data_IF_685769553290
#
_entry.id   IF_685769553290
#
_cell.length_a   1.000
_cell.length_b   1.000
_cell.length_c   1.000
_cell.angle_alpha   90.00
_cell.angle_beta   90.00
_cell.angle_gamma   90.00
#
_symmetry.space_group_name_H-M   'P 1'
#
loop_
_entity.id
_entity.type
_entity.pdbx_description
1 polymer ?
#
# COMPACT_ATOMS: atom_id res chain seq x y z
N UNK A 1 -16.86 20.93 -11.40
CA UNK A 1 -15.00 20.41 -11.19
C UNK A 1 -15.11 19.48 -10.64
N UNK A 2 -14.22 18.61 -10.56
CA UNK A 2 -13.78 17.29 -9.51
C UNK A 2 -13.48 18.35 -7.99
N UNK A 3 -14.50 18.07 -7.02
CA UNK A 3 -13.12 18.62 -5.73
C UNK A 3 -12.43 18.25 -5.39
N UNK A 4 -11.11 19.21 -5.58
CA UNK A 4 -9.97 18.70 -4.55
C UNK A 4 -9.82 18.65 -3.25
N UNK A 5 -10.20 19.96 -2.69
CA UNK A 5 -10.07 19.84 -1.20
C UNK A 5 -11.42 19.39 -0.51
N UNK A 6 -11.43 19.29 1.17
CA UNK A 6 -12.53 18.55 1.34
C UNK A 6 -12.40 18.84 3.35
N UNK A 7 -12.90 20.40 3.48
CA UNK A 7 -12.68 20.58 4.92
C UNK A 7 -13.33 19.36 6.00
N UNK A 8 -13.30 19.28 7.14
CA UNK A 8 -14.18 18.75 8.05
C UNK A 8 -15.86 19.10 7.87
N UNK A 9 -16.35 18.17 8.03
CA UNK A 9 -18.07 18.19 7.80
C UNK A 9 -18.16 18.11 6.12
N UNK A 10 -17.41 17.95 5.26
CA UNK A 10 -17.24 17.53 3.79
C UNK A 10 -17.79 15.92 4.08
N UNK A 11 -17.71 15.11 2.26
CA UNK A 11 -17.95 14.05 2.02
C UNK A 11 -16.71 13.13 2.74
N UNK A 12 -15.48 13.63 2.79
CA UNK A 12 -14.51 12.70 3.20
C UNK A 12 -14.20 13.46 4.71
N UNK A 13 -14.01 12.24 5.94
CA UNK A 13 -13.77 12.95 7.01
C UNK A 13 -12.04 12.69 6.85
N UNK A 14 -11.27 13.58 7.90
CA UNK A 14 -9.66 12.92 7.95
C UNK A 14 -9.36 13.01 9.46
N UNK A 15 -9.08 12.38 10.02
CA UNK A 15 -8.16 12.12 11.20
C UNK A 15 -6.62 11.68 11.04
N UNK A 16 -5.98 12.25 11.96
CA UNK A 16 -4.46 12.14 12.13
C UNK A 16 -4.47 11.37 13.41
N UNK A 17 -3.41 10.13 14.26
CA UNK A 17 -4.14 9.67 15.21
C UNK A 17 -2.75 9.62 15.29
N UNK A 18 -1.85 10.32 16.17
CA UNK A 18 -0.69 10.04 16.47
C UNK A 18 -0.16 9.33 17.22
N UNK A 19 1.08 8.36 17.10
CA UNK A 19 1.29 6.90 18.14
C UNK A 19 2.62 6.59 17.17
N UNK A 20 3.32 5.59 18.33
CA UNK A 20 4.09 4.89 17.62
C UNK A 20 3.96 3.72 16.95
N UNK A 21 4.93 3.39 15.92
CA UNK A 21 5.47 3.01 15.15
C UNK A 21 4.46 1.54 15.29
N UNK A 22 4.94 0.77 16.62
CA UNK A 22 4.26 -0.54 16.77
C UNK A 22 3.23 0.06 17.13
N UNK A 23 2.82 0.84 17.96
CA UNK A 23 1.32 0.93 18.52
C UNK A 23 0.75 1.32 17.44
N UNK A 24 0.91 1.46 16.25
CA UNK A 24 0.06 1.70 14.93
C UNK A 24 -0.57 0.17 14.77
N UNK A 25 0.23 -0.96 14.36
CA UNK A 25 -0.33 -1.85 13.86
C UNK A 25 -0.89 -2.33 14.70
N UNK A 26 -0.71 -2.31 16.47
CA UNK A 26 -2.25 -2.54 17.36
C UNK A 26 -3.32 -2.15 17.35
N UNK A 27 -3.80 -0.53 16.83
CA UNK A 27 -4.46 0.46 16.98
C UNK A 27 -5.06 0.17 15.30
N UNK A 28 -4.31 -0.18 14.02
CA UNK A 28 -4.98 -1.05 12.91
C UNK A 28 -5.57 -1.83 13.13
N UNK A 29 -5.14 -2.82 13.52
CA UNK A 29 -5.63 -3.99 13.51
C UNK A 29 -7.06 -3.99 14.56
N UNK A 30 -6.92 -3.82 16.09
CA UNK A 30 -7.98 -3.80 16.84
C UNK A 30 -8.72 -2.59 16.36
N UNK A 31 -8.53 -1.42 17.16
CA UNK A 31 -9.77 -0.24 17.31
C UNK A 31 -10.03 0.10 16.12
N UNK A 32 -9.30 0.70 14.93
CA UNK A 32 -9.62 1.27 13.41
C UNK A 32 -10.31 0.01 12.84
N UNK A 33 -9.54 -1.04 12.65
CA UNK A 33 -10.27 -1.80 12.02
C UNK A 33 -11.66 -2.72 12.18
N UNK A 34 -12.03 -2.41 13.80
CA UNK A 34 -13.64 -2.43 14.29
C UNK A 34 -14.41 -1.39 14.15
N UNK A 35 -13.69 -0.19 13.93
CA UNK A 35 -14.61 1.29 13.42
C UNK A 35 -14.60 1.44 12.07
N UNK A 36 -14.22 0.73 11.28
CA UNK A 36 -14.37 1.02 9.88
C UNK A 36 -15.24 -0.14 9.53
N UNK A 37 -15.14 -1.27 10.11
CA UNK A 37 -16.07 -2.36 9.64
C UNK A 37 -17.64 -1.85 9.92
N UNK A 38 -17.61 -1.47 11.50
CA UNK A 38 -18.85 -1.15 12.12
C UNK A 38 -19.59 0.28 10.58
N UNK A 39 -18.53 1.61 10.57
CA UNK A 39 -19.15 2.39 9.44
C UNK A 39 -19.92 1.79 7.94
N UNK A 40 -18.56 1.16 7.61
CA UNK A 40 -18.84 0.12 6.18
C UNK A 40 -20.11 -0.76 6.41
N UNK A 41 -20.27 -1.26 7.22
CA UNK A 41 -21.67 -2.59 7.50
C UNK A 41 -23.26 -1.94 8.04
N UNK A 42 -22.75 -0.60 8.45
CA UNK A 42 -23.75 0.81 8.91
C UNK A 42 -24.38 1.35 7.72
N UNK A 43 -23.38 1.20 6.29
CA UNK A 43 -23.51 1.98 4.85
C UNK A 43 -23.50 3.65 5.78
N UNK A 44 -22.89 4.11 6.70
CA UNK A 44 -22.39 5.46 6.88
C UNK A 44 -21.10 5.48 5.87
N UNK A 45 -20.05 4.97 5.67
CA UNK A 45 -18.92 4.98 4.81
C UNK A 45 -19.27 4.06 3.89
N UNK A 46 -18.75 4.26 2.16
CA UNK A 46 -19.03 3.35 1.23
C UNK A 46 -17.30 2.94 1.06
N UNK A 47 -16.02 3.67 1.38
CA UNK A 47 -15.39 3.76 1.52
C UNK A 47 -13.91 4.12 3.00
N UNK A 48 -13.01 3.95 3.04
CA UNK A 48 -11.73 4.38 3.16
C UNK A 48 -10.24 3.88 3.14
N UNK A 49 -9.51 4.43 3.80
CA UNK A 49 -7.98 4.09 3.55
C UNK A 49 -7.31 4.51 4.59
N UNK A 50 -6.44 4.08 4.83
CA UNK A 50 -5.17 4.91 5.58
C UNK A 50 -3.61 5.09 5.11
N UNK A 51 -2.73 5.91 5.51
CA UNK A 51 -1.27 5.55 5.09
C UNK A 51 -0.85 6.10 6.46
N UNK A 52 0.57 5.54 6.88
CA UNK A 52 1.36 6.06 7.98
C UNK A 52 2.33 7.31 7.17
N UNK A 53 2.56 8.21 8.80
CA UNK A 53 3.06 9.60 7.88
C UNK A 53 4.09 9.76 9.00
N UNK A 54 5.06 10.67 8.99
CA UNK A 54 6.31 10.78 10.08
C UNK A 54 6.54 12.11 9.99
N UNK A 55 5.83 13.21 9.86
CA UNK A 55 5.96 14.62 9.74
C UNK A 55 4.77 15.37 10.29
N UNK A 56 5.40 15.89 11.72
CA UNK A 56 6.28 16.16 12.27
C UNK A 56 7.03 15.23 13.21
N UNK A 57 5.92 14.12 13.63
CA UNK A 57 5.65 13.34 14.08
C UNK A 57 5.43 11.72 13.67
N UNK A 58 5.27 10.64 13.93
CA UNK A 58 4.66 9.71 13.59
C UNK A 58 3.40 9.92 13.76
N UNK A 59 2.43 9.36 12.72
CA UNK A 59 0.92 9.45 13.06
C UNK A 59 -0.19 8.93 11.91
N UNK A 60 -0.84 8.06 12.22
CA UNK A 60 -1.38 7.36 11.03
C UNK A 60 -2.43 8.19 10.61
N UNK A 61 -2.69 8.30 9.07
CA UNK A 61 -3.61 9.42 8.26
C UNK A 61 -4.57 8.53 8.12
N UNK A 62 -6.35 8.52 8.67
CA UNK A 62 -7.20 8.05 8.55
C UNK A 62 -8.06 8.84 7.90
N UNK A 63 -8.47 7.92 6.73
CA UNK A 63 -9.76 8.75 5.88
C UNK A 63 -11.21 8.08 5.29
N UNK A 64 -11.79 8.68 5.60
CA UNK A 64 -13.18 7.99 5.41
C UNK A 64 -14.50 8.73 4.49
N UNK A 65 -14.70 8.05 3.36
CA UNK A 65 -16.00 8.99 2.33
C UNK A 65 -17.18 8.26 2.96
N UNK A 66 -18.15 9.58 3.06
CA UNK A 66 -19.37 9.42 4.01
C UNK A 66 -20.49 9.08 2.68
N UNK A 67 -21.39 8.13 2.62
CA UNK A 67 -22.50 8.05 1.87
C UNK A 67 -23.16 9.63 1.96
N UNK A 68 -23.82 9.63 3.24
CA UNK A 68 -24.49 10.83 3.28
C UNK A 68 -23.87 11.80 4.55
N UNK A 69 -24.10 13.19 4.52
CA UNK A 69 -23.61 14.05 5.14
C UNK A 69 -24.39 13.88 6.53
N UNK A 70 -25.18 12.88 6.87
CA UNK A 70 -26.15 13.02 7.83
C UNK A 70 -25.12 12.04 8.97
N UNK A 71 -24.33 11.21 8.17
CA UNK A 71 -23.87 10.46 9.00
C UNK A 71 -22.75 10.96 10.13
N UNK A 72 -22.05 12.26 9.59
CA UNK A 72 -21.35 12.63 10.64
C UNK A 72 -21.05 12.91 11.62
N UNK A 73 -22.23 12.86 12.64
CA UNK A 73 -22.39 13.15 14.22
C UNK A 73 -22.01 11.74 14.87
N UNK A 74 -22.59 10.69 13.90
CA UNK A 74 -22.44 9.54 14.42
C UNK A 74 -21.22 8.94 14.12
N UNK A 75 -20.06 9.29 13.44
CA UNK A 75 -18.73 9.02 13.10
C UNK A 75 -18.03 9.86 14.24
N UNK A 76 -18.27 10.54 14.64
CA UNK A 76 -17.48 11.55 15.81
C UNK A 76 -17.77 11.18 17.00
N UNK A 77 -19.13 10.71 17.29
CA UNK A 77 -19.38 9.74 18.42
C UNK A 77 -18.92 8.60 18.42
N UNK A 78 -18.91 7.73 17.60
CA UNK A 78 -18.33 6.29 17.65
C UNK A 78 -16.78 6.70 17.44
N UNK A 79 -16.40 7.85 17.23
CA UNK A 79 -14.67 7.86 17.08
C UNK A 79 -14.65 8.29 18.58
N UNK A 80 -15.05 9.08 18.91
CA UNK A 80 -14.88 9.48 20.74
C UNK A 80 -14.78 8.35 21.54
N UNK A 81 -15.68 7.78 21.62
CA UNK A 81 -16.07 5.97 22.14
C UNK A 81 -15.10 5.13 22.27
N UNK A 82 -14.42 5.10 21.12
CA UNK A 82 -13.26 3.73 20.87
C UNK A 82 -11.98 4.22 20.77
N UNK A 83 -12.00 5.76 20.72
CA UNK A 83 -10.44 6.11 20.80
C UNK A 83 -9.96 6.81 22.36
N UNK A 84 -10.73 7.17 22.97
CA UNK A 84 -10.98 7.80 24.21
C UNK A 84 -9.92 7.31 24.77
N UNK A 85 -10.03 5.87 25.02
CA UNK A 85 -9.40 4.91 26.24
C UNK A 85 -7.47 5.06 25.55
N UNK A 86 -7.41 4.91 23.98
CA UNK A 86 -6.27 5.19 23.84
C UNK A 86 -5.39 6.58 24.12
N UNK A 87 -6.46 7.76 24.20
CA UNK A 87 -5.59 8.83 24.65
C UNK A 87 -5.35 8.73 25.90
N UNK A 88 -6.38 8.06 26.88
CA UNK A 88 -6.08 8.19 28.58
C UNK A 88 -4.95 7.35 28.87
N UNK A 89 -4.82 6.54 28.22
CA UNK A 89 -3.23 5.39 28.06
C UNK A 89 -2.47 5.97 27.92
N UNK A 90 -2.49 6.87 26.67
CA UNK A 90 -1.22 7.55 26.33
C UNK A 90 -0.60 6.71 25.15
N UNK A 91 -1.38 5.68 24.07
CA UNK A 91 -1.26 4.93 23.42
C UNK A 91 -1.34 6.20 21.62
N UNK A 92 -1.99 6.48 21.98
CA UNK A 92 -2.40 7.79 21.03
C UNK A 92 -2.23 8.95 22.14
N UNK A 93 -1.12 10.19 21.43
CA UNK A 93 -1.04 11.44 22.49
C UNK A 93 -1.53 12.62 21.88
N UNK A 94 -1.85 12.36 20.53
CA UNK A 94 -2.61 13.80 20.04
C UNK A 94 -3.44 12.90 18.67
N UNK A 95 -4.68 13.78 18.35
CA UNK A 95 -5.84 13.43 17.58
C UNK A 95 -5.95 14.65 16.57
N UNK A 96 -6.20 15.02 15.54
CA UNK A 96 -6.55 15.95 14.46
C UNK A 96 -7.55 15.46 13.38
N UNK A 97 -8.66 16.09 13.87
CA UNK A 97 -9.30 16.42 12.41
C UNK A 97 -8.69 17.24 10.99
N UNK A 98 -8.37 17.12 9.88
CA UNK A 98 -7.88 17.74 9.23
C UNK A 98 -8.74 18.11 7.72
N UNK A 99 -7.86 18.81 7.07
CA UNK A 99 -8.62 18.79 5.62
C UNK A 99 -7.71 17.74 4.81
N UNK A 100 -8.99 16.85 4.23
CA UNK A 100 -7.95 16.55 2.84
C UNK A 100 -8.17 16.97 1.69
N UNK A 101 -7.02 17.08 1.15
CA UNK A 101 -6.50 17.40 0.00
C UNK A 101 -5.69 16.47 -1.03
N UNK A 102 -6.37 16.01 -2.37
CA UNK A 102 -6.23 15.42 -3.17
C UNK A 102 -5.00 15.44 -3.77
N UNK A 103 -4.11 15.09 -3.70
CA UNK A 103 -2.56 14.82 -4.93
C UNK A 103 -3.06 14.48 -5.94
N UNK A 104 -3.90 15.53 -7.08
CA UNK A 104 -4.30 15.73 -8.37
C UNK A 104 -3.23 15.68 -9.53
N UNK A 105 -2.17 16.23 -9.23
CA UNK A 105 -0.71 16.27 -9.92
C UNK A 105 -0.07 14.64 -10.36
N UNK A 106 -0.22 14.02 -9.01
CA UNK A 106 0.08 13.05 -8.88
C UNK A 106 -0.81 11.41 -9.35
N UNK A 107 -2.19 11.81 -9.32
CA UNK A 107 -2.61 10.91 -9.12
C UNK A 107 -3.84 10.84 -10.77
N UNK A 108 -3.59 12.43 -11.48
CA UNK A 108 -4.44 12.30 -12.12
C UNK A 108 -6.43 13.00 -11.73
N UNK A 109 -6.73 14.01 -12.45
CA UNK A 109 -7.95 14.47 -11.89
C UNK A 109 -9.20 13.58 -12.39
N UNK A 110 -8.58 12.73 -13.30
CA UNK A 110 -9.84 12.07 -13.82
C UNK A 110 -9.60 10.94 -13.64
N UNK A 111 -8.46 10.52 -12.63
CA UNK A 111 -8.30 8.43 -12.30
C UNK A 111 -7.69 8.69 -10.82
N UNK A 112 -7.91 9.85 -9.97
CA UNK A 112 -7.97 10.27 -8.75
C UNK A 112 -8.93 9.37 -7.55
N UNK A 113 -10.48 8.77 -8.61
CA UNK A 113 -10.95 8.11 -7.61
C UNK A 113 -10.89 6.74 -7.88
N UNK A 114 -10.51 6.37 -8.77
CA UNK A 114 -10.13 4.90 -9.06
C UNK A 114 -8.98 4.53 -8.29
N UNK A 115 -8.08 5.20 -7.92
CA UNK A 115 -6.60 5.00 -7.22
C UNK A 115 -7.09 5.17 -5.20
N UNK A 116 -8.16 6.39 -5.38
CA UNK A 116 -8.99 6.28 -3.70
C UNK A 116 -9.66 4.60 -3.38
N UNK A 117 -10.50 4.16 -4.74
CA UNK A 117 -10.58 2.82 -4.33
C UNK A 117 -10.01 1.44 -4.31
N UNK A 118 -8.57 1.96 -4.96
CA UNK A 118 -7.39 1.04 -4.86
C UNK A 118 -7.02 1.17 -3.52
N UNK A 119 -6.84 2.43 -2.95
CA UNK A 119 -6.30 2.39 -1.52
C UNK A 119 -7.18 1.89 -0.33
N UNK A 120 -8.46 1.86 -0.86
CA UNK A 120 -9.52 1.19 -0.03
C UNK A 120 -8.76 -0.51 0.28
N UNK A 121 -9.20 -0.94 -1.51
CA UNK A 121 -8.65 -2.28 -1.22
C UNK A 121 -7.37 -2.64 -0.45
N UNK A 122 -6.61 -2.12 -0.99
CA UNK A 122 -5.19 -1.83 -0.02
C UNK A 122 -5.50 -2.00 1.59
N UNK A 123 -5.83 -1.06 1.46
CA UNK A 123 -6.14 -0.40 3.40
C UNK A 123 -6.58 -2.35 3.93
N UNK A 124 -8.12 -2.65 3.41
CA UNK A 124 -8.35 -3.84 3.70
C UNK A 124 -7.64 -4.84 3.72
N UNK A 125 -6.90 -5.33 2.77
CA UNK A 125 -5.66 -6.34 2.05
C UNK A 125 -5.04 -6.21 3.57
N UNK A 126 -3.79 -5.22 3.69
CA UNK A 126 -3.13 -5.17 4.46
C UNK A 126 -3.44 -5.06 6.25
N UNK A 127 -4.69 -4.62 6.75
CA UNK A 127 -5.35 -4.95 7.83
C UNK A 127 -5.16 -6.38 8.41
N UNK A 128 -6.01 -7.30 6.93
CA UNK A 128 -6.18 -8.43 7.49
C UNK A 128 -5.10 -9.39 7.22
N UNK A 129 -3.68 -8.80 6.19
CA UNK A 129 -2.45 -9.57 6.33
C UNK A 129 -1.52 -9.22 7.56
N UNK A 130 -1.92 -8.23 8.24
CA UNK A 130 -1.51 -7.91 10.25
C UNK A 130 -2.06 -8.60 10.66
N UNK A 131 -3.52 -9.29 10.54
CA UNK A 131 -3.50 -9.92 12.04
C UNK A 131 -3.38 -11.01 11.70
N UNK A 132 -2.38 -11.49 10.17
CA UNK A 132 -1.98 -13.55 10.40
C UNK A 132 -0.44 -13.31 10.52
N UNK A 133 -0.40 -11.81 10.66
CA UNK A 133 1.56 -11.43 11.25
C UNK A 133 1.57 -12.22 12.72
N UNK A 134 2.51 -13.69 13.01
CA UNK A 134 3.25 -13.95 13.89
C UNK A 134 4.21 -12.48 14.63
N UNK A 135 4.13 -12.32 15.87
CA UNK A 135 4.69 -11.45 16.21
C UNK A 135 6.60 -11.51 16.47
N UNK A 136 6.85 -13.15 16.60
CA UNK A 136 7.93 -12.74 16.80
C UNK A 136 8.53 -13.29 15.55
N UNK A 137 7.98 -13.62 14.45
CA UNK A 137 8.72 -13.87 12.77
C UNK A 137 8.02 -12.66 12.10
N UNK A 138 7.18 -11.36 12.36
CA UNK A 138 6.60 -10.45 11.46
C UNK A 138 7.48 -9.93 10.58
N UNK A 139 8.74 -9.68 11.11
CA UNK A 139 9.60 -8.77 9.87
C UNK A 139 10.41 -9.44 8.64
N UNK A 140 10.30 -10.70 8.90
CA UNK A 140 10.26 -11.93 7.84
C UNK A 140 9.28 -12.44 7.29
N UNK A 141 7.97 -12.07 7.57
CA UNK A 141 6.89 -12.52 6.82
C UNK A 141 6.65 -11.60 6.20
N UNK A 142 6.89 -9.71 6.66
CA UNK A 142 6.69 -8.79 6.06
C UNK A 142 7.63 -8.20 4.78
N UNK A 143 8.86 -8.35 4.72
CA UNK A 143 9.45 -8.39 3.69
C UNK A 143 8.77 -9.90 2.21
N UNK A 144 8.61 -10.78 2.74
CA UNK A 144 8.06 -11.84 1.45
C UNK A 144 6.41 -11.26 1.05
N UNK A 145 5.52 -10.97 2.61
CA UNK A 145 4.29 -10.66 2.01
C UNK A 145 4.59 -9.09 0.70
N UNK A 146 5.49 -8.52 1.11
CA UNK A 146 5.80 -7.28 0.36
C UNK A 146 6.05 -7.52 -1.39
N UNK A 147 6.85 -8.59 -1.30
CA UNK A 147 7.15 -9.36 -2.80
C UNK A 147 5.95 -9.64 -3.63
N UNK A 148 5.16 -10.51 -2.79
CA UNK A 148 3.86 -11.12 -3.31
C UNK A 148 2.84 -9.75 -3.14
N UNK A 149 2.34 -8.82 -2.57
CA UNK A 149 1.78 -7.46 -3.08
C UNK A 149 2.20 -6.87 -3.87
N UNK A 150 3.36 -6.72 -4.01
CA UNK A 150 3.88 -5.83 -5.58
C UNK A 150 3.53 -6.58 -7.12
N UNK A 151 4.20 -7.97 -6.97
CA UNK A 151 3.52 -8.79 -8.40
C UNK A 151 2.05 -9.30 -8.31
N UNK A 152 1.52 -9.64 -7.55
CA UNK A 152 -0.11 -9.67 -7.46
C UNK A 152 -0.64 -8.34 -7.97
N UNK A 153 0.25 -6.87 -7.63
CA UNK A 153 -0.61 -5.92 -7.78
C UNK A 153 -0.20 -5.71 -9.70
N UNK A 154 1.00 -5.72 -10.14
CA UNK A 154 1.09 -5.94 -11.33
C UNK A 154 0.56 -7.22 -12.24
N UNK A 155 0.26 -7.80 -11.65
CA UNK A 155 -0.18 -9.21 -11.96
C UNK A 155 -2.01 -8.28 -12.36
N UNK A 156 -2.24 -7.50 -11.50
CA UNK A 156 -3.66 -7.15 -12.09
C UNK A 156 -3.80 -6.33 -12.96
N UNK A 157 -2.72 -5.46 -13.58
CA UNK A 157 -2.47 -4.69 -14.50
C UNK A 157 -2.00 -5.44 -15.64
N UNK A 158 -1.71 -6.72 -16.23
CA UNK A 158 -1.65 -7.84 -16.96
C UNK A 158 0.24 -7.67 -17.25
N UNK A 159 0.81 -6.98 -16.78
CA UNK A 159 2.55 -6.89 -17.15
C UNK A 159 3.34 -7.85 -17.54
N UNK A 160 3.89 -8.27 -18.38
CA UNK A 160 4.63 -8.99 -18.51
C UNK A 160 5.78 -9.08 -17.66
N UNK A 161 6.34 -10.25 -17.68
CA UNK A 161 7.83 -10.37 -16.93
C UNK A 161 8.87 -9.42 -16.99
N UNK A 162 9.12 -8.76 -18.68
CA UNK A 162 10.01 -8.01 -18.92
C UNK A 162 9.28 -6.24 -18.40
N UNK A 163 8.26 -6.25 -18.36
CA UNK A 163 7.63 -4.78 -18.03
C UNK A 163 7.65 -4.52 -16.22
N UNK A 164 7.13 -5.72 -15.49
CA UNK A 164 7.79 -5.75 -14.07
C UNK A 164 9.13 -5.53 -14.17
N UNK A 165 9.96 -6.13 -14.42
CA UNK A 165 11.10 -5.99 -14.56
C UNK A 165 11.39 -4.79 -14.57
N UNK A 166 11.20 -3.96 -15.81
CA UNK A 166 11.65 -2.54 -16.07
C UNK A 166 11.48 -1.56 -15.69
N UNK A 167 9.86 -1.76 -14.32
CA UNK A 167 9.24 -0.61 -13.94
C UNK A 167 10.27 -0.85 -12.81
N UNK A 168 10.28 -1.89 -12.08
CA UNK A 168 10.95 -1.68 -10.42
C UNK A 168 12.72 -2.05 -10.70
N UNK A 169 13.36 -2.15 -11.86
CA UNK A 169 14.90 -1.69 -11.73
C UNK A 169 15.10 -0.25 -11.55
N UNK A 170 13.96 0.17 -12.91
CA UNK A 170 13.81 1.67 -12.60
C UNK A 170 13.51 2.54 -11.00
N UNK A 171 12.33 1.85 -10.47
CA UNK A 171 12.29 2.45 -8.95
C UNK A 171 13.17 1.87 -7.98
N UNK A 172 14.23 0.58 -8.04
CA UNK A 172 15.32 0.17 -7.47
C UNK A 172 16.55 1.34 -7.65
N UNK A 173 16.83 1.74 -8.69
CA UNK A 173 17.80 2.74 -9.14
C UNK A 173 17.41 4.38 -8.12
N UNK A 174 16.59 3.85 -8.62
CA UNK A 174 15.86 5.97 -8.15
C UNK A 174 16.71 5.60 -6.38
N UNK A 175 15.75 4.92 -5.66
CA UNK A 175 16.09 4.62 -4.35
C UNK A 175 17.63 4.26 -3.99
N UNK A 176 18.23 3.84 -4.80
CA UNK A 176 19.92 3.34 -4.98
C UNK A 176 20.53 4.85 -5.18
N UNK A 177 19.92 5.95 -5.79
CA UNK A 177 20.17 7.24 -5.81
C UNK A 177 20.02 8.27 -4.70
N UNK A 178 19.23 8.21 -4.43
CA UNK A 178 18.49 8.68 -3.02
C UNK A 178 19.62 8.44 -1.57
N UNK A 179 20.04 7.04 -1.39
CA UNK A 179 20.57 6.37 -0.21
C UNK A 179 21.52 6.55 -0.47
N UNK A 180 22.61 6.53 -1.27
CA UNK A 180 24.17 6.57 -2.18
C UNK A 180 24.30 5.34 -2.38
N UNK A 181 23.75 4.67 -2.48
CA UNK A 181 24.08 2.95 -2.74
C UNK A 181 24.49 2.99 -4.46
N UNK A 182 25.09 4.34 -4.59
CA UNK A 182 26.05 3.77 -6.32
C UNK A 182 26.83 3.88 -6.09
N UNK A 183 27.89 4.04 -4.99
CA UNK A 183 29.45 3.37 -4.49
C UNK A 183 29.63 2.09 -4.50
N UNK A 184 30.51 1.64 -5.17
CA UNK A 184 30.97 0.28 -5.03
C UNK A 184 30.32 -1.13 -3.78
N UNK A 185 30.76 0.30 -2.52
CA UNK A 185 30.59 -1.21 -1.77
C UNK A 185 29.34 -1.02 -1.03
N UNK A 186 28.21 -0.60 -1.05
CA UNK A 186 26.70 -0.55 -0.58
C UNK A 186 25.88 -1.00 -1.73
N UNK A 187 26.58 -1.10 -2.87
CA UNK A 187 26.20 -2.07 -4.15
C UNK A 187 26.38 -3.34 -3.84
N UNK A 188 28.11 -3.71 -3.22
CA UNK A 188 28.10 -4.97 -2.74
C UNK A 188 27.09 -5.46 -1.92
N UNK A 189 26.97 -4.91 -0.73
CA UNK A 189 26.39 -5.43 0.28
C UNK A 189 24.70 -6.04 -0.29
N UNK A 190 24.22 -5.07 -0.97
CA UNK A 190 22.90 -5.60 -1.64
C UNK A 190 23.03 -6.78 -2.37
N UNK A 191 24.03 -6.90 -3.32
CA UNK A 191 24.42 -7.94 -3.84
C UNK A 191 24.75 -9.37 -3.48
N UNK A 192 25.29 -9.11 -2.01
CA UNK A 192 25.55 -10.52 -1.35
C UNK A 192 23.77 -10.82 -0.71
N UNK A 193 23.23 -9.93 0.09
CA UNK A 193 21.95 -10.12 0.34
C UNK A 193 20.99 -10.48 -0.64
N UNK A 194 21.04 -10.12 -2.13
CA UNK A 194 20.00 -10.70 -3.10
C UNK A 194 20.71 -12.54 -3.25
N UNK A 195 21.93 -12.31 -2.98
CA UNK A 195 22.15 -13.65 -3.31
C UNK A 195 22.15 -14.79 -2.01
N UNK A 196 22.42 -14.13 -1.12
CA UNK A 196 21.45 -14.86 0.35
C UNK A 196 19.98 -14.75 0.22
N UNK A 197 19.29 -14.17 -0.24
CA UNK A 197 18.05 -14.47 -0.37
C UNK A 197 17.21 -15.17 -1.23
N UNK A 198 18.24 -15.67 -2.29
CA UNK A 198 17.61 -15.29 -3.63
C UNK A 198 16.98 -17.42 -3.57
N UNK A 199 16.92 -17.86 -2.86
CA UNK A 199 16.08 -19.43 -2.95
C UNK A 199 14.80 -18.75 -1.76
N UNK A 200 15.16 -17.86 -1.13
CA UNK A 200 13.67 -17.78 -0.04
C UNK A 200 12.79 -16.64 -1.03
N UNK A 201 13.49 -15.80 -2.21
CA UNK A 201 12.55 -15.17 -3.41
C UNK A 201 11.83 -16.33 -4.38
N UNK A 202 12.73 -16.70 -5.08
CA UNK A 202 12.00 -18.01 -5.58
C UNK A 202 11.27 -19.10 -5.23
N UNK A 203 10.67 -19.31 -4.01
CA UNK A 203 10.29 -20.20 -3.25
C UNK A 203 8.84 -19.10 -2.62
N UNK A 204 9.17 -17.94 -2.87
CA UNK A 204 8.19 -16.78 -2.40
C UNK A 204 7.38 -16.63 -3.37
N UNK A 205 8.00 -16.84 -4.29
CA UNK A 205 7.04 -15.64 -5.55
C UNK A 205 6.34 -17.26 -6.66
N UNK A 206 6.42 -18.67 -5.99
CA UNK A 206 5.51 -19.42 -5.89
C UNK A 206 4.04 -19.44 -5.68
N UNK A 207 3.50 -18.10 -4.43
CA UNK A 207 2.83 -17.34 -3.56
C UNK A 207 1.51 -18.27 -4.30
N UNK A 208 1.08 -18.37 -6.10
CA UNK A 208 -0.40 -18.43 -6.66
C UNK A 208 -0.69 -19.84 -6.16
N UNK A 209 0.48 -20.60 -6.34
CA UNK A 209 -0.06 -22.34 -6.14
C UNK A 209 -0.06 -22.89 -4.61
N UNK A 210 0.55 -21.91 -3.39
CA UNK A 210 0.20 -21.77 -1.94
C UNK A 210 -1.23 -21.81 -1.51
N UNK A 211 -1.69 -22.71 -0.75
CA UNK A 211 -3.00 -22.26 -0.49
C UNK A 211 -3.22 -21.93 1.40
N UNK A 212 -3.30 -20.55 1.31
CA UNK A 212 -2.86 -20.07 2.92
C UNK A 212 -3.80 -18.81 2.65
N UNK A 213 -3.80 -19.03 3.98
CA UNK A 213 -4.84 -17.21 4.03
C UNK A 213 -4.30 -16.04 4.00
N UNK A 214 -3.44 -15.86 3.72
CA UNK A 214 -2.55 -15.00 3.35
C UNK A 214 -2.74 -14.54 1.65
N UNK A 215 -2.34 -15.64 1.34
CA UNK A 215 -2.32 -15.52 -0.44
C UNK A 215 -4.04 -15.86 -0.97
N UNK A 216 -5.02 -15.93 -0.17
CA UNK A 216 -6.31 -15.97 -0.46
C UNK A 216 -6.84 -14.34 -0.11
N UNK A 217 -6.21 -13.80 0.60
CA UNK A 217 -6.37 -11.97 1.23
C UNK A 217 -5.78 -11.12 -0.63
N UNK A 218 -4.53 -11.87 -0.40
CA UNK A 218 -4.12 -11.10 -1.99
C UNK A 218 -5.20 -11.18 -3.57
N UNK A 219 -5.03 -12.32 -2.98
CA UNK A 219 -5.71 -12.97 -4.68
C UNK A 219 -7.26 -12.41 -4.44
N UNK A 220 -8.05 -12.40 -3.80
CA UNK A 220 -9.24 -11.58 -3.50
C UNK A 220 -8.77 -10.20 -4.16
N UNK A 221 -7.75 -9.17 -2.99
CA UNK A 221 -7.20 -7.90 -3.61
C UNK A 221 -7.11 -7.88 -5.35
N UNK A 222 -5.99 -8.51 -6.17
CA UNK A 222 -5.73 -8.71 -6.88
C UNK A 222 -6.81 -8.61 -7.91
N UNK A 223 -8.01 -9.23 -7.96
CA UNK A 223 -9.29 -9.13 -8.24
C UNK A 223 -10.39 -8.50 -8.49
N UNK A 224 -10.29 -7.73 -7.27
CA UNK A 224 -10.87 -6.12 -6.93
C UNK A 224 -10.14 -5.23 -7.53
N UNK A 225 -8.80 -5.13 -7.83
CA UNK A 225 -8.05 -3.98 -8.41
C UNK A 225 -8.59 -4.53 -9.97
N UNK A 226 -8.19 -5.85 -10.52
CA UNK A 226 -8.20 -6.26 -12.03
C UNK A 226 -9.40 -4.78 -12.68
N UNK A 227 -10.45 -5.28 -11.92
CA UNK A 227 -11.66 -4.23 -12.82
C UNK A 227 -11.46 -2.78 -12.81
N UNK A 228 -10.33 -2.15 -12.17
CA UNK A 228 -9.95 -0.94 -12.32
C UNK A 228 -9.05 -0.94 -13.34
N UNK A 229 -7.98 -1.94 -12.64
CA UNK A 229 -6.59 -2.08 -14.06
C UNK A 229 -7.32 -2.25 -15.61
N UNK A 230 -8.29 -2.80 -15.84
CA UNK A 230 -8.87 -2.83 -16.99
C UNK A 230 -9.39 -1.19 -17.40
N UNK A 231 -10.12 -0.33 -16.91
CA UNK A 231 -10.47 0.94 -16.54
C UNK A 231 -8.93 1.92 -16.69
N UNK A 232 -8.26 1.40 -16.21
CA UNK A 232 -6.46 2.14 -16.39
C UNK A 232 -5.95 2.24 -17.94
N UNK A 233 -5.49 0.89 -17.92
CA UNK A 233 -5.63 0.32 -18.93
C UNK A 233 -5.73 0.95 -20.44
N UNK A 234 -7.33 1.13 -20.38
CA UNK A 234 -8.35 1.45 -21.37
C UNK A 234 -8.41 3.27 -21.87
N UNK A 235 -7.92 3.57 -20.94
CA UNK A 235 -7.61 5.23 -20.35
C UNK A 235 -6.12 5.43 -21.07
N UNK A 236 -5.10 4.29 -20.98
CA UNK A 236 -3.72 4.61 -21.40
C UNK A 236 -4.10 4.13 -23.05
N UNK A 237 -4.65 3.35 -23.34
CA UNK A 237 -4.64 3.26 -24.84
C UNK A 237 -5.37 4.09 -25.71
N UNK A 238 -6.43 5.08 -24.92
CA UNK A 238 -7.10 6.06 -25.35
C UNK A 238 -5.72 7.72 -25.48
N UNK A 239 -4.89 7.63 -25.00
CA UNK A 239 -4.38 8.67 -24.77
C UNK A 239 -4.97 9.59 -23.67
N UNK A 240 -5.74 9.42 -22.95
CA UNK A 240 -6.64 9.69 -21.79
C UNK A 240 -6.25 10.51 -20.27
N UNK A 241 -5.18 9.58 -20.07
CA UNK A 241 -4.04 9.49 -18.95
C UNK A 241 -3.80 10.65 -18.51
N UNK A 242 -4.37 11.56 -17.39
CA UNK A 242 -3.00 13.13 -17.28
C UNK A 242 -2.15 12.73 -16.72
N UNK A 243 -1.76 11.52 -16.13
CA UNK A 243 -0.91 11.26 -15.54
C UNK A 243 -0.11 9.77 -16.04
N UNK A 244 1.76 9.49 -16.65
CA UNK A 244 1.46 8.51 -17.42
C UNK A 244 1.32 7.30 -16.49
N UNK A 245 0.97 5.75 -16.99
CA UNK A 245 0.78 4.90 -16.34
C UNK A 245 1.53 4.09 -15.55
N UNK A 246 2.71 4.51 -15.85
CA UNK A 246 4.16 4.01 -15.08
C UNK A 246 4.17 4.76 -14.16
N UNK A 247 4.41 6.07 -14.03
CA UNK A 247 3.81 7.04 -12.57
C UNK A 247 2.90 7.33 -11.62
N UNK A 248 1.97 6.60 -12.31
CA UNK A 248 0.50 5.96 -11.29
C UNK A 248 1.23 4.93 -10.90
N UNK A 249 1.58 3.85 -11.29
CA UNK A 249 1.41 2.58 -10.95
C UNK A 249 3.12 2.78 -9.93
N UNK A 250 4.11 3.88 -9.74
CA UNK A 250 4.77 3.35 -9.16
C UNK A 250 4.50 4.23 -7.60
N UNK A 251 3.40 4.98 -7.97
CA UNK A 251 3.27 6.08 -7.16
C UNK A 251 2.31 4.88 -6.12
N UNK A 252 1.24 4.26 -6.35
CA UNK A 252 0.54 3.24 -5.94
C UNK A 252 1.29 2.26 -5.05
N UNK A 253 2.36 1.82 -5.68
CA UNK A 253 3.09 0.72 -5.20
C UNK A 253 3.65 1.73 -3.97
N UNK A 254 4.17 2.31 -3.98
CA UNK A 254 5.05 3.14 -2.95
C UNK A 254 4.11 3.67 -1.73
N UNK A 255 3.10 3.57 -1.94
CA UNK A 255 1.60 3.85 -1.03
C UNK A 255 1.55 2.54 -0.37
N UNK A 256 1.44 1.15 -1.26
CA UNK A 256 1.05 0.14 -1.00
C UNK A 256 2.14 -0.24 0.32
N UNK A 257 3.39 0.02 0.01
CA UNK A 257 4.74 -0.33 0.88
C UNK A 257 4.49 0.44 2.19
N UNK A 258 3.75 2.30 2.45
CA UNK A 258 3.76 2.83 3.12
C UNK A 258 3.01 2.08 4.34
N UNK A 259 1.90 1.77 3.75
CA UNK A 259 0.70 0.57 4.71
C UNK A 259 1.89 0.00 4.94
N UNK A 260 2.31 -0.87 4.69
CA UNK A 260 2.43 -2.37 5.04
C UNK A 260 3.36 -2.05 5.96
N UNK A 261 4.62 -1.47 5.45
CA UNK A 261 5.89 -1.17 6.42
C UNK A 261 5.88 -0.45 7.62
N UNK A 262 5.83 -0.79 9.13
CA UNK A 262 6.21 0.19 10.15
C UNK A 262 6.84 1.29 10.52
N UNK A 263 7.83 1.20 9.48
CA UNK A 263 9.55 2.05 9.43
C UNK A 263 10.05 2.37 8.42
N UNK A 264 10.97 3.18 7.72
CA UNK A 264 12.22 3.41 6.95
C UNK A 264 11.21 2.89 6.01
N UNK A 265 10.42 2.88 5.03
CA UNK A 265 9.40 2.26 4.34
C UNK A 265 10.61 2.49 2.93
N UNK A 266 11.23 3.56 2.66
CA UNK A 266 11.94 4.02 1.64
C UNK A 266 13.08 2.77 1.74
N UNK A 267 13.72 2.64 2.53
CA UNK A 267 15.12 1.59 2.83
C UNK A 267 14.32 -0.19 2.32
N UNK A 268 13.49 -0.22 2.53
CA UNK A 268 12.50 -1.61 2.70
C UNK A 268 12.26 -1.79 1.28
N UNK A 269 11.52 -0.34 0.26
CA UNK A 269 11.18 -0.32 -0.86
C UNK A 269 12.38 -0.96 -1.99
N UNK A 270 13.74 0.18 -1.56
CA UNK A 270 14.76 -0.15 -2.16
C UNK A 270 15.26 -1.41 -2.25
N UNK A 271 15.16 -2.45 -1.37
CA UNK A 271 15.90 -4.20 -1.31
C UNK A 271 14.30 -4.46 -1.64
N UNK A 272 13.47 -4.58 -1.53
CA UNK A 272 12.41 -4.98 -2.54
C UNK A 272 12.26 -5.09 -3.89
N UNK A 273 12.30 -4.07 -4.41
CA UNK A 273 12.51 -3.79 -5.62
C UNK A 273 13.48 -3.73 -6.37
N UNK A 274 14.89 -4.25 -6.09
CA UNK A 274 15.99 -5.18 -6.16
C UNK A 274 15.73 -6.48 -6.44
N UNK A 275 15.28 -6.82 -5.13
CA UNK A 275 14.87 -8.43 -5.21
C UNK A 275 13.78 -8.87 -6.16
N UNK A 276 12.60 -8.44 -6.85
CA UNK A 276 11.93 -8.36 -7.40
C UNK A 276 12.31 -8.62 -9.25
N UNK A 277 13.11 -7.13 -9.11
CA UNK A 277 13.89 -7.19 -10.43
C UNK A 277 14.59 -8.00 -11.04
N UNK A 278 15.75 -8.61 -9.95
CA UNK A 278 16.66 -9.40 -10.17
C UNK A 278 15.74 -10.84 -10.29
N UNK A 279 14.76 -11.13 -9.89
CA UNK A 279 13.90 -12.48 -9.88
C UNK A 279 13.19 -11.86 -11.73
N UNK A 280 12.83 -11.23 -12.10
CA UNK A 280 12.07 -11.36 -13.20
C UNK A 280 13.34 -11.56 -14.48
N UNK A 281 13.74 -10.93 -14.38
CA UNK A 281 15.52 -10.94 -14.45
C UNK A 281 15.59 -12.31 -15.19
N UNK A 282 16.04 -13.18 -13.71
CA UNK A 282 15.97 -14.49 -13.78
C UNK A 282 15.37 -15.68 -14.65
N UNK A 283 13.98 -15.04 -14.26
CA UNK A 283 12.53 -16.08 -15.23
C UNK A 283 12.45 -15.73 -16.59
N UNK A 284 13.29 -14.46 -16.89
CA UNK A 284 12.84 -13.99 -18.54
C UNK A 284 13.84 -14.67 -19.10
N UNK A 285 15.33 -15.20 -18.43
CA UNK A 285 16.59 -15.51 -19.38
C UNK A 285 16.30 -17.66 -18.60
N UNK A 286 15.34 -17.93 -17.62
CA UNK A 286 14.93 -19.71 -18.24
C UNK A 286 14.18 -19.32 -19.23
N UNK A 287 12.81 -18.50 -18.94
CA UNK A 287 12.21 -18.45 -20.43
C UNK A 287 12.68 -18.66 -21.72
N UNK A 288 13.74 -17.72 -22.04
CA UNK A 288 14.18 -17.63 -23.57
C UNK A 288 15.34 -19.21 -23.22
N UNK A 289 15.59 -19.78 -22.52
CA UNK A 289 16.17 -21.29 -22.88
C UNK A 289 15.72 -22.35 -23.03
N UNK A 290 14.48 -22.07 -22.32
CA UNK A 290 13.57 -23.55 -22.46
C UNK A 290 12.61 -23.49 -24.20
N UNK A 291 13.03 -22.31 -24.57
CA UNK A 291 12.35 -21.80 -25.94
C UNK A 291 13.03 -22.15 -27.27
N UNK A 292 14.46 -22.60 -26.44
CA UNK A 292 15.78 -23.11 -27.60
C UNK A 292 15.93 -24.72 -27.39
#
# INVERSE_FOLDING_TARGET
MKNRTFIPGSKWVYFKLYTGTKTADRILKNELYGYVKEMLKSDIIDKWFFIRYSDPDFHIRLRLHLNEKQSFNFIFNRFFDIFTPLVDTGFVWNIQCDTYQREMERYGANTIFMVEDIFFMDSECVIKLLHQLNEETSEQQRWKLALILIDSFLSAFSFSLLERKNLLSTMAENHKREFGFIHHHTSKQLNDKCRAYRKEIENTMLWETEGSESTDIIKYRKQSIFQIAEKLMKLEHQNELQVPLKSLLTSIIHMTMNRWFRSKNRLHEMVIYEFLSRYYMSEIAKNNINQK
#
